data_IF_858999050332
#
_entry.id   IF_858999050332
#
_cell.length_a   1.000
_cell.length_b   1.000
_cell.length_c   1.000
_cell.angle_alpha   90.00
_cell.angle_beta   90.00
_cell.angle_gamma   90.00
#
_symmetry.space_group_name_H-M   'P 1'
#
loop_
_entity.id
_entity.type
_entity.pdbx_description
1 polymer ?
#
# COMPACT_ATOMS: atom_id res chain seq x y z
N UNK A 1 -15.20 0.95 -61.29
CA UNK A 1 -16.82 2.14 -61.15
C UNK A 1 -17.53 0.91 -60.14
N UNK A 2 -17.36 2.66 -58.98
CA UNK A 2 -18.96 2.42 -57.92
C UNK A 2 -18.98 3.55 -57.59
N UNK A 3 -20.17 3.84 -57.85
CA UNK A 3 -20.78 5.72 -57.66
C UNK A 3 -21.09 5.51 -56.50
N UNK A 4 -21.17 7.51 -56.20
CA UNK A 4 -21.10 7.91 -54.60
C UNK A 4 -22.15 8.29 -54.58
N UNK A 5 -22.48 7.64 -53.15
CA UNK A 5 -23.48 7.97 -51.89
C UNK A 5 -24.15 9.39 -51.40
N UNK A 6 -25.31 9.79 -51.92
CA UNK A 6 -25.96 11.33 -51.67
C UNK A 6 -25.67 11.11 -50.33
N UNK A 7 -25.66 12.69 -49.64
CA UNK A 7 -25.63 13.13 -48.63
C UNK A 7 -26.60 13.68 -48.73
N UNK A 8 -27.86 13.01 -47.63
CA UNK A 8 -29.05 13.91 -47.49
C UNK A 8 -29.30 14.97 -45.89
N UNK A 9 -29.68 15.88 -46.55
CA UNK A 9 -29.42 17.18 -45.46
C UNK A 9 -30.39 17.22 -44.64
N UNK A 10 -30.39 17.03 -43.61
CA UNK A 10 -31.77 17.36 -42.40
C UNK A 10 -32.12 18.39 -42.23
N UNK A 11 -33.18 19.24 -42.17
CA UNK A 11 -33.72 20.49 -42.09
C UNK A 11 -33.70 21.02 -40.40
N UNK A 12 -33.02 22.49 -40.63
CA UNK A 12 -33.22 22.66 -38.86
C UNK A 12 -34.21 22.84 -38.23
N UNK A 13 -34.43 22.67 -37.56
CA UNK A 13 -35.52 22.39 -36.22
C UNK A 13 -35.33 24.07 -35.04
N UNK A 14 -36.28 24.74 -35.61
CA UNK A 14 -36.48 26.55 -34.96
C UNK A 14 -36.21 26.11 -33.42
N UNK A 15 -35.34 26.79 -32.31
CA UNK A 15 -34.97 27.17 -31.15
C UNK A 15 -35.95 27.47 -30.35
N UNK A 16 -36.65 26.66 -29.38
CA UNK A 16 -37.12 27.19 -28.29
C UNK A 16 -36.05 28.05 -26.94
N UNK A 17 -36.55 28.90 -26.20
CA UNK A 17 -35.86 29.34 -25.54
C UNK A 17 -35.18 28.79 -24.36
N UNK A 18 -33.95 28.73 -23.74
CA UNK A 18 -33.68 27.55 -23.04
C UNK A 18 -34.09 28.57 -21.75
N UNK A 19 -35.43 27.50 -21.07
CA UNK A 19 -35.57 28.35 -19.12
C UNK A 19 -34.02 27.71 -18.63
N UNK A 20 -34.23 28.88 -18.02
CA UNK A 20 -33.25 28.98 -16.79
C UNK A 20 -33.25 28.22 -16.09
N UNK A 21 -31.72 27.49 -15.84
CA UNK A 21 -31.65 26.52 -14.20
C UNK A 21 -31.37 27.21 -13.55
N UNK A 22 -32.80 27.23 -12.50
CA UNK A 22 -32.75 27.17 -11.03
C UNK A 22 -31.44 27.18 -10.71
N UNK A 23 -30.96 28.00 -9.56
CA UNK A 23 -29.85 27.76 -9.28
C UNK A 23 -30.23 26.65 -7.38
N UNK A 24 -30.03 25.47 -7.85
CA UNK A 24 -30.46 24.67 -6.78
C UNK A 24 -29.74 25.54 -5.56
N UNK A 25 -30.38 26.18 -4.63
CA UNK A 25 -30.15 26.06 -2.98
C UNK A 25 -29.29 24.91 -2.62
N UNK A 26 -27.76 24.64 -2.58
CA UNK A 26 -27.62 23.09 -1.53
C UNK A 26 -28.39 24.06 0.06
N UNK A 27 -29.04 22.77 -0.24
CA UNK A 27 -29.66 22.31 1.73
C UNK A 27 -28.24 22.57 2.07
N UNK A 28 -28.33 23.14 3.44
CA UNK A 28 -27.19 22.99 4.00
C UNK A 28 -27.48 21.79 4.76
N UNK A 29 -26.61 20.93 4.27
CA UNK A 29 -26.88 19.20 5.09
C UNK A 29 -25.89 19.77 6.75
N UNK A 30 -26.65 18.96 7.39
CA UNK A 30 -25.93 19.35 8.89
C UNK A 30 -23.95 19.37 8.74
N UNK A 31 -23.28 19.94 8.82
CA UNK A 31 -21.50 19.21 9.11
C UNK A 31 -21.70 18.19 9.50
N UNK A 32 -20.75 17.37 9.35
CA UNK A 32 -20.54 16.06 9.43
C UNK A 32 -19.55 16.41 10.45
N UNK A 33 -19.64 15.14 12.03
CA UNK A 33 -19.18 15.98 13.03
C UNK A 33 -18.01 15.37 12.88
N UNK A 34 -16.94 16.30 13.02
CA UNK A 34 -15.28 16.12 13.00
C UNK A 34 -14.85 14.84 13.80
N UNK A 35 -13.17 14.54 13.08
CA UNK A 35 -12.60 13.00 14.28
C UNK A 35 -12.76 13.00 15.39
N UNK A 36 -12.69 14.86 16.14
CA UNK A 36 -12.30 14.56 18.07
C UNK A 36 -13.93 14.46 18.18
N UNK A 37 -14.78 14.91 17.41
CA UNK A 37 -16.02 14.49 18.20
C UNK A 37 -16.50 13.65 17.86
N UNK A 38 -16.16 12.86 16.82
CA UNK A 38 -16.31 11.12 16.81
C UNK A 38 -16.05 10.22 18.00
N UNK A 39 -14.37 10.57 17.94
CA UNK A 39 -13.83 9.77 18.84
C UNK A 39 -13.91 9.78 20.52
N UNK A 40 -14.76 11.35 20.62
CA UNK A 40 -15.42 11.97 22.23
C UNK A 40 -16.37 10.76 22.65
N UNK A 41 -17.35 10.25 21.43
CA UNK A 41 -18.55 9.79 21.28
C UNK A 41 -18.33 8.06 21.32
N UNK A 42 -17.03 7.80 21.20
CA UNK A 42 -16.46 6.80 20.73
C UNK A 42 -16.49 5.32 22.53
N UNK A 43 -17.04 4.30 22.40
CA UNK A 43 -17.48 3.86 23.64
C UNK A 43 -16.40 2.48 23.16
N UNK A 44 -15.64 2.59 24.01
CA UNK A 44 -14.85 0.85 24.10
C UNK A 44 -15.39 -0.02 24.02
N UNK A 45 -15.17 -1.25 22.90
CA UNK A 45 -16.07 -2.38 23.09
C UNK A 45 -17.28 -2.40 21.81
N UNK A 46 -17.35 -1.43 21.07
CA UNK A 46 -18.44 -0.85 20.13
C UNK A 46 -17.12 -0.71 18.60
N UNK A 47 -18.20 -1.01 17.50
CA UNK A 47 -17.48 -0.45 16.56
C UNK A 47 -17.72 0.97 16.16
N UNK A 48 -16.86 1.11 15.41
CA UNK A 48 -16.73 2.63 14.99
C UNK A 48 -17.93 3.30 14.47
N UNK A 49 -18.20 4.29 14.59
CA UNK A 49 -19.67 5.02 14.14
C UNK A 49 -19.16 4.58 12.34
N UNK A 50 -20.56 5.16 11.78
CA UNK A 50 -20.58 4.49 10.37
C UNK A 50 -19.64 5.92 9.85
N UNK A 51 -19.82 7.16 9.89
CA UNK A 51 -19.16 8.29 9.34
C UNK A 51 -16.59 8.05 9.32
N UNK A 52 -16.99 7.42 10.32
CA UNK A 52 -15.57 6.93 10.09
C UNK A 52 -15.17 6.30 9.06
N UNK A 53 -16.01 5.26 8.28
CA UNK A 53 -15.74 4.51 6.69
C UNK A 53 -16.38 5.49 5.97
N UNK A 54 -17.39 6.42 6.28
CA UNK A 54 -18.23 6.99 4.73
C UNK A 54 -17.37 8.49 4.42
N UNK A 55 -17.29 8.80 5.72
CA UNK A 55 -17.03 10.76 5.80
C UNK A 55 -15.50 10.98 4.49
N UNK A 56 -15.44 11.69 3.58
CA UNK A 56 -14.50 11.53 3.19
C UNK A 56 -13.12 13.22 3.88
N UNK A 57 -14.01 13.41 4.92
CA UNK A 57 -13.03 14.53 5.93
C UNK A 57 -12.51 13.72 6.26
N UNK A 58 -12.91 12.37 6.94
CA UNK A 58 -12.24 11.52 8.18
C UNK A 58 -11.15 11.11 7.35
N UNK A 59 -11.81 10.74 5.82
CA UNK A 59 -10.63 9.74 5.18
C UNK A 59 -9.54 10.95 4.65
N UNK A 60 -9.74 11.98 4.11
CA UNK A 60 -8.58 12.86 4.15
C UNK A 60 -7.87 12.96 5.62
N UNK A 61 -8.15 13.43 7.21
CA UNK A 61 -7.85 13.44 8.08
C UNK A 61 -6.55 11.86 7.73
N UNK A 62 -7.11 10.85 7.94
CA UNK A 62 -6.61 9.08 7.58
C UNK A 62 -5.07 9.57 7.01
N UNK A 63 -5.26 10.14 5.41
CA UNK A 63 -4.50 9.75 4.62
C UNK A 63 -3.07 10.94 5.06
N UNK A 64 -3.25 11.78 6.06
CA UNK A 64 -2.66 12.95 6.26
C UNK A 64 -2.30 12.79 7.61
N UNK A 65 -2.53 11.91 8.38
CA UNK A 65 -2.36 11.68 9.64
C UNK A 65 -2.28 10.34 10.23
N UNK A 66 -1.92 9.13 8.76
CA UNK A 66 -1.36 7.87 9.42
C UNK A 66 -1.06 7.76 8.43
N UNK A 67 -1.73 7.83 7.06
CA UNK A 67 -0.66 6.90 5.82
C UNK A 67 0.75 7.98 5.88
N UNK A 68 0.57 9.31 5.12
CA UNK A 68 1.44 9.92 5.24
C UNK A 68 2.47 10.76 6.10
N UNK A 69 2.05 10.38 7.80
CA UNK A 69 2.53 10.53 9.10
C UNK A 69 3.57 9.46 9.22
N UNK A 70 3.03 8.22 8.85
CA UNK A 70 3.77 6.68 9.78
C UNK A 70 4.73 5.98 8.44
N UNK A 71 5.68 4.83 8.95
CA UNK A 71 6.40 4.12 7.97
C UNK A 71 4.80 3.15 7.09
N UNK A 72 5.41 3.07 5.90
CA UNK A 72 4.53 1.78 5.33
C UNK A 72 5.50 0.71 4.54
N UNK A 73 4.77 -0.41 4.46
CA UNK A 73 5.49 -1.59 3.94
C UNK A 73 5.37 -0.79 2.81
N UNK A 74 6.35 -0.93 1.16
CA UNK A 74 6.22 -0.87 0.18
C UNK A 74 6.57 -1.66 -0.59
N UNK A 75 7.46 -2.96 -0.57
CA UNK A 75 7.91 -4.04 -1.20
C UNK A 75 8.37 -4.59 -0.94
N UNK A 76 9.32 -5.52 -1.15
CA UNK A 76 10.36 -6.87 -0.56
C UNK A 76 11.89 -6.19 -1.95
N UNK A 77 13.20 -6.14 -1.13
CA UNK A 77 14.52 -5.93 -1.63
C UNK A 77 14.70 -6.37 -2.71
N UNK A 78 14.00 -7.89 -3.08
CA UNK A 78 14.19 -8.78 -4.12
C UNK A 78 13.36 -7.60 -5.49
N UNK A 79 12.99 -7.28 -5.29
CA UNK A 79 11.89 -6.28 -6.27
C UNK A 79 12.73 -5.48 -7.18
N UNK A 80 13.89 -5.07 -6.31
CA UNK A 80 14.83 -4.07 -7.09
C UNK A 80 16.06 -4.76 -6.55
N UNK A 81 16.59 -6.20 -7.53
CA UNK A 81 17.53 -6.78 -7.41
C UNK A 81 19.08 -6.31 -7.52
N UNK A 82 19.06 -5.28 -9.10
CA UNK A 82 20.02 -5.03 -9.31
C UNK A 82 20.02 -3.45 -9.82
N UNK A 83 21.36 -2.19 -9.92
CA UNK A 83 20.84 -1.05 -9.99
C UNK A 83 20.05 -0.88 -11.15
N UNK A 84 19.47 0.45 -11.26
CA UNK A 84 18.63 0.34 -12.05
C UNK A 84 17.07 -0.03 -11.78
N UNK A 85 17.01 -1.04 -11.06
CA UNK A 85 15.48 -2.09 -11.44
C UNK A 85 14.59 -0.85 -10.05
N UNK A 86 13.44 -1.08 -10.58
CA UNK A 86 12.56 0.05 -9.26
C UNK A 86 10.99 -0.69 -9.95
N UNK A 87 10.49 -0.09 -9.15
CA UNK A 87 8.81 -0.45 -8.62
C UNK A 87 8.20 1.12 -8.48
N UNK A 88 6.98 1.16 -8.64
CA UNK A 88 6.07 2.31 -8.45
C UNK A 88 5.07 1.69 -7.21
N UNK A 89 4.67 2.90 -6.20
CA UNK A 89 3.58 2.53 -5.62
C UNK A 89 2.71 3.58 -5.57
N UNK A 90 1.48 3.57 -5.37
CA UNK A 90 0.55 4.63 -5.16
C UNK A 90 0.03 4.60 -3.95
N UNK A 91 0.14 5.97 -3.47
CA UNK A 91 -0.89 6.02 -2.27
C UNK A 91 -1.80 7.67 -2.42
N UNK A 92 -2.63 7.26 -2.03
CA UNK A 92 -3.99 7.98 -2.52
C UNK A 92 -4.15 9.47 -3.91
N UNK A 93 -3.07 10.29 -3.42
CA UNK A 93 -2.58 10.89 -5.16
C UNK A 93 -1.27 11.29 -5.12
N UNK A 94 -0.17 10.28 -4.37
CA UNK A 94 0.86 10.24 -4.64
C UNK A 94 1.86 9.13 -4.94
N UNK A 95 2.52 9.23 -6.11
CA UNK A 95 3.17 8.15 -7.10
C UNK A 95 4.37 8.29 -6.31
N UNK A 96 4.85 7.16 -6.08
CA UNK A 96 6.51 7.28 -5.57
C UNK A 96 7.21 5.78 -6.13
N UNK A 97 8.48 5.66 -6.82
CA UNK A 97 9.45 5.33 -7.36
C UNK A 97 10.24 4.79 -5.69
N UNK A 98 10.24 3.59 -6.05
CA UNK A 98 11.30 2.88 -5.01
C UNK A 98 12.59 2.06 -5.84
N UNK A 99 13.59 2.35 -6.33
CA UNK A 99 15.11 2.34 -7.02
C UNK A 99 15.85 1.83 -6.16
N UNK A 100 16.16 0.81 -7.31
CA UNK A 100 17.97 0.56 -6.46
C UNK A 100 18.95 1.60 -7.37
N UNK A 101 19.69 2.34 -6.13
CA UNK A 101 20.91 3.28 -7.18
C UNK A 101 22.04 1.88 -7.09
N UNK A 102 23.28 2.51 -8.08
CA UNK A 102 24.18 2.54 -8.83
C UNK A 102 25.10 2.03 -7.24
N UNK A 103 25.10 2.79 -5.80
CA UNK A 103 25.61 2.07 -4.46
C UNK A 103 25.28 1.39 -4.12
N UNK A 104 24.01 0.56 -5.00
CA UNK A 104 23.36 -0.90 -4.14
C UNK A 104 22.29 -0.67 -2.73
N UNK A 105 22.23 0.95 -2.58
CA UNK A 105 21.03 1.49 -1.92
C UNK A 105 19.98 1.36 -2.12
N UNK A 106 18.78 1.24 -1.74
CA UNK A 106 17.11 1.43 -2.00
C UNK A 106 16.87 3.14 -1.72
N UNK A 107 16.19 3.75 -3.16
CA UNK A 107 15.65 4.94 -2.72
C UNK A 107 14.73 5.52 -3.47
N UNK A 108 13.94 5.80 -2.51
CA UNK A 108 12.80 6.57 -2.74
C UNK A 108 12.16 7.47 -3.28
N UNK A 109 11.98 7.76 -3.97
CA UNK A 109 11.19 9.45 -5.09
C UNK A 109 10.01 9.56 -5.28
N UNK A 110 9.69 10.74 -4.78
CA UNK A 110 8.01 11.29 -5.59
C UNK A 110 8.25 11.44 -7.24
N UNK A 111 7.10 10.31 -8.03
CA UNK A 111 7.27 10.06 -9.45
C UNK A 111 6.70 11.08 -9.84
N UNK A 112 7.57 12.55 -9.47
CA UNK A 112 6.50 13.71 -10.55
C UNK A 112 8.00 14.46 -10.59
N UNK A 113 8.20 14.98 -11.90
CA UNK A 113 8.88 15.10 -12.59
C UNK A 113 9.06 16.93 -11.90
N UNK A 114 10.01 17.29 -11.42
CA UNK A 114 10.37 19.02 -11.09
C UNK A 114 9.96 19.84 -12.17
N UNK A 115 9.96 19.81 -13.37
CA UNK A 115 9.89 20.97 -14.76
C UNK A 115 8.46 20.74 -14.74
N UNK A 116 7.52 19.72 -14.67
CA UNK A 116 6.11 20.64 -15.12
C UNK A 116 5.08 19.54 -14.34
N UNK A 117 5.83 18.54 -13.57
CA UNK A 117 4.39 17.44 -12.75
C UNK A 117 4.20 16.27 -13.31
N UNK A 118 4.67 15.84 -14.49
CA UNK A 118 4.39 14.85 -15.80
C UNK A 118 5.15 13.58 -14.32
N UNK A 119 4.44 12.17 -14.36
CA UNK A 119 5.12 10.97 -13.85
C UNK A 119 6.47 10.55 -15.08
N UNK A 120 7.10 10.26 -13.65
CA UNK A 120 8.63 9.75 -14.60
C UNK A 120 8.58 8.49 -15.22
N UNK A 121 8.21 7.82 -14.34
CA UNK A 121 8.20 6.27 -14.14
C UNK A 121 6.41 6.29 -14.77
N UNK A 122 6.25 5.44 -15.84
CA UNK A 122 4.23 5.65 -16.13
C UNK A 122 4.67 3.59 -15.54
N UNK A 123 5.17 2.84 -15.80
CA UNK A 123 5.10 1.41 -16.12
C UNK A 123 5.52 1.20 -14.37
N UNK A 124 4.46 0.08 -13.55
CA UNK A 124 4.06 -0.19 -12.43
C UNK A 124 5.72 -0.86 -12.07
N UNK A 125 6.95 -1.22 -13.18
CA UNK A 125 8.05 -1.86 -12.49
C UNK A 125 8.87 -1.92 -13.64
N UNK A 126 10.30 -1.53 -13.62
CA UNK A 126 11.33 -1.54 -14.85
C UNK A 126 12.23 -1.53 -14.40
N UNK A 127 13.32 -1.31 -15.25
CA UNK A 127 14.82 -0.96 -15.33
C UNK A 127 15.10 0.37 -16.18
N UNK A 128 16.10 1.01 -15.65
CA UNK A 128 16.54 2.25 -15.69
C UNK A 128 17.36 3.08 -15.20
N UNK A 129 18.62 2.92 -15.97
CA UNK A 129 19.65 3.82 -15.55
C UNK A 129 19.81 4.65 -15.42
N UNK A 130 18.76 5.48 -15.87
CA UNK A 130 18.34 6.66 -15.56
C UNK A 130 16.56 7.27 -16.16
N UNK A 131 16.11 7.88 -14.77
CA UNK A 131 15.07 8.37 -14.77
C UNK A 131 14.82 9.24 -16.15
N UNK A 132 13.92 8.84 -17.15
CA UNK A 132 14.16 10.35 -18.08
C UNK A 132 12.17 9.99 -18.33
N UNK A 133 12.18 11.69 -17.88
CA UNK A 133 10.27 12.23 -18.30
C UNK A 133 10.25 11.93 -19.55
N UNK A 134 9.31 11.57 -19.49
CA UNK A 134 8.43 11.37 -21.12
C UNK A 134 7.95 12.69 -21.59
N UNK A 135 7.93 13.52 -20.57
CA UNK A 135 7.15 14.63 -21.37
C UNK A 135 8.44 15.63 -21.99
N UNK A 136 9.30 15.91 -21.20
CA UNK A 136 10.03 16.92 -22.12
C UNK A 136 11.67 16.54 -22.03
N UNK A 137 11.83 14.96 -21.33
CA UNK A 137 13.31 14.24 -21.82
C UNK A 137 14.33 15.22 -20.22
N UNK A 138 13.72 15.48 -19.15
CA UNK A 138 14.49 16.04 -18.19
C UNK A 138 15.17 14.62 -17.88
N UNK A 139 16.35 14.39 -16.93
CA UNK A 139 16.60 13.36 -16.61
C UNK A 139 17.06 13.14 -15.20
N UNK A 140 17.00 11.96 -14.80
CA UNK A 140 17.37 12.20 -13.20
C UNK A 140 18.01 11.12 -12.97
N UNK A 141 19.37 10.76 -12.08
CA UNK A 141 20.09 10.00 -11.29
C UNK A 141 19.26 8.82 -10.77
N UNK A 142 19.43 7.66 -10.32
CA UNK A 142 18.73 6.56 -9.75
C UNK A 142 18.51 7.49 -7.99
N UNK A 143 19.51 8.50 -7.43
CA UNK A 143 19.44 8.97 -6.11
C UNK A 143 18.45 10.24 -6.34
N UNK A 144 17.55 10.74 -7.76
CA UNK A 144 16.72 11.73 -7.91
C UNK A 144 17.56 12.91 -8.21
N UNK A 145 18.59 13.47 -8.39
CA UNK A 145 19.67 14.24 -9.05
C UNK A 145 19.33 14.10 -10.01
N UNK A 146 19.09 15.63 -10.70
CA UNK A 146 18.68 16.31 -11.74
C UNK A 146 20.32 16.28 -12.86
N UNK A 147 19.84 15.46 -13.94
CA UNK A 147 21.69 15.32 -14.39
C UNK A 147 21.33 16.08 -15.47
N UNK A 148 20.19 16.07 -16.45
CA UNK A 148 20.52 16.70 -17.89
C UNK A 148 18.82 17.57 -17.72
N UNK A 149 18.79 18.72 -18.76
CA UNK A 149 17.74 19.36 -18.25
C UNK A 149 17.41 20.13 -19.91
N UNK A 150 17.17 19.58 -20.44
CA UNK A 150 17.34 20.21 -21.95
C UNK A 150 16.27 20.90 -22.59
N UNK A 151 16.57 21.95 -22.99
CA UNK A 151 15.87 23.28 -23.29
C UNK A 151 15.83 24.62 -22.03
N UNK A 152 16.39 24.37 -20.98
CA UNK A 152 16.28 25.59 -20.21
C UNK A 152 17.94 26.40 -20.89
N UNK A 153 17.85 27.40 -19.64
CA UNK A 153 18.51 28.59 -20.22
C UNK A 153 20.07 28.33 -19.29
N UNK A 154 21.36 28.32 -19.96
CA UNK A 154 22.70 28.22 -19.82
C UNK A 154 22.47 28.48 -18.14
N UNK A 155 23.26 28.12 -17.20
CA UNK A 155 23.37 28.27 -15.58
C UNK A 155 22.49 27.83 -15.14
N UNK A 156 21.07 27.11 -14.94
CA UNK A 156 20.41 26.36 -14.07
C UNK A 156 21.19 26.09 -12.98
N UNK A 157 21.06 26.15 -11.91
CA UNK A 157 21.38 25.51 -10.92
C UNK A 157 20.74 23.87 -10.56
N UNK A 158 21.45 23.09 -11.24
CA UNK A 158 20.08 21.56 -11.43
C UNK A 158 20.05 21.13 -9.45
N UNK A 159 20.59 21.51 -8.75
CA UNK A 159 20.73 20.88 -7.58
C UNK A 159 19.56 20.86 -7.26
N UNK A 160 18.59 22.61 -7.68
CA UNK A 160 17.08 22.65 -7.08
C UNK A 160 16.51 21.91 -7.34
N UNK A 161 16.25 21.13 -8.62
CA UNK A 161 15.75 20.82 -9.24
C UNK A 161 15.82 18.94 -9.03
N UNK A 162 15.96 18.50 -8.21
CA UNK A 162 15.82 17.08 -7.83
C UNK A 162 14.64 16.34 -8.09
N UNK A 163 14.36 15.00 -8.03
CA UNK A 163 13.24 14.18 -7.47
C UNK A 163 13.26 14.81 -6.00
N UNK A 164 11.96 14.88 -5.38
CA UNK A 164 12.16 14.89 -3.70
C UNK A 164 12.03 13.23 -3.40
N UNK A 165 12.97 13.42 -2.43
CA UNK A 165 13.31 12.19 -2.08
C UNK A 165 12.05 11.65 -0.90
N UNK A 166 11.88 10.54 -0.58
CA UNK A 166 10.99 9.73 0.26
C UNK A 166 11.92 9.16 1.71
N UNK A 167 12.02 9.05 2.05
CA UNK A 167 12.77 8.21 3.44
C UNK A 167 12.45 6.81 3.27
N UNK A 168 13.49 6.28 3.13
CA UNK A 168 13.47 4.32 2.56
C UNK A 168 14.04 3.47 4.05
N UNK A 169 13.43 2.64 4.92
CA UNK A 169 14.16 1.90 5.60
C UNK A 169 14.12 0.34 4.85
N UNK A 170 15.33 -0.39 5.01
CA UNK A 170 14.85 -1.93 4.91
C UNK A 170 15.45 -2.92 6.44
N UNK A 171 14.76 -3.59 6.28
CA UNK A 171 14.83 -4.83 7.45
C UNK A 171 14.32 -6.59 6.90
N UNK A 172 15.40 -6.68 6.75
CA UNK A 172 15.41 -8.41 6.83
C UNK A 172 14.59 -8.30 4.72
N UNK A 173 15.30 -7.37 4.38
CA UNK A 173 14.73 -7.63 2.67
C UNK A 173 13.03 -6.95 3.08
N UNK A 174 12.67 -6.51 3.83
CA UNK A 174 11.46 -6.01 3.75
C UNK A 174 11.62 -4.27 3.70
N UNK A 175 10.71 -3.68 2.63
CA UNK A 175 11.46 -2.17 2.26
C UNK A 175 10.40 -1.63 2.86
N UNK A 176 10.69 -0.42 3.78
CA UNK A 176 9.40 0.60 4.05
C UNK A 176 10.05 2.12 3.92
N UNK A 177 9.01 2.89 3.56
CA UNK A 177 8.89 4.29 3.10
C UNK A 177 8.25 5.29 4.40
N UNK A 178 8.32 6.62 4.37
CA UNK A 178 8.31 7.51 5.01
C UNK A 178 7.62 8.85 4.10
N UNK A 179 6.53 8.93 3.75
CA UNK A 179 6.05 10.37 3.39
C UNK A 179 5.93 11.59 4.18
N UNK A 180 6.04 11.21 5.45
CA UNK A 180 7.14 12.74 6.20
C UNK A 180 8.06 13.49 6.38
N UNK A 181 7.58 14.85 6.41
CA UNK A 181 8.83 15.56 6.42
C UNK A 181 10.06 15.16 7.12
N UNK A 182 9.26 14.81 8.47
CA UNK A 182 10.37 14.46 9.66
C UNK A 182 9.49 12.91 10.23
N UNK A 183 10.40 11.67 9.47
CA UNK A 183 9.58 10.74 10.10
C UNK A 183 9.50 10.36 11.78
N UNK A 184 8.66 9.79 12.26
CA UNK A 184 9.14 8.85 13.34
C UNK A 184 10.29 8.14 13.68
N UNK A 185 10.53 7.51 14.21
CA UNK A 185 12.06 6.99 14.80
C UNK A 185 11.54 5.52 14.21
N UNK A 186 12.23 5.23 13.35
CA UNK A 186 12.08 3.72 12.41
C UNK A 186 13.08 2.07 13.14
N UNK A 187 13.81 2.84 13.98
CA UNK A 187 14.10 1.73 14.79
C UNK A 187 13.51 1.05 15.82
N UNK A 188 12.26 1.42 16.74
CA UNK A 188 11.80 0.62 17.35
C UNK A 188 10.85 -0.81 16.57
N UNK A 189 10.63 -0.32 15.41
CA UNK A 189 9.69 -1.18 14.42
C UNK A 189 11.24 -1.95 13.40
N UNK A 190 12.04 -1.69 13.58
CA UNK A 190 13.42 -2.99 13.09
C UNK A 190 13.53 -3.47 14.44
N UNK A 191 13.70 -3.10 15.34
CA UNK A 191 13.98 -3.62 16.76
C UNK A 191 12.76 -5.27 16.78
N UNK A 192 11.75 -4.46 16.67
CA UNK A 192 10.84 -5.55 17.07
C UNK A 192 10.45 -6.59 15.81
N UNK A 193 10.98 -6.17 14.77
CA UNK A 193 10.60 -6.75 13.32
C UNK A 193 12.20 -8.02 12.88
N UNK A 194 13.10 -7.07 13.32
CA UNK A 194 14.35 -8.35 12.86
C UNK A 194 14.18 -9.99 13.44
N UNK A 195 13.94 -10.10 14.76
CA UNK A 195 13.73 -11.35 15.75
C UNK A 195 12.94 -12.01 14.82
N UNK A 196 11.71 -11.22 14.21
CA UNK A 196 10.65 -12.38 14.23
C UNK A 196 11.07 -12.73 12.85
N UNK A 197 11.63 -11.98 11.57
CA UNK A 197 11.60 -11.90 10.18
C UNK A 197 13.01 -12.72 10.17
N UNK A 198 13.80 -12.53 10.83
CA UNK A 198 15.38 -13.06 10.57
C UNK A 198 15.26 -14.91 10.49
N UNK A 199 14.71 -15.23 11.42
CA UNK A 199 14.64 -17.18 11.57
C UNK A 199 13.90 -17.27 10.45
N UNK A 200 13.06 -16.49 9.92
CA UNK A 200 12.01 -16.96 8.56
C UNK A 200 13.34 -16.40 7.40
N UNK A 201 14.43 -16.45 7.16
CA UNK A 201 14.93 -16.20 6.16
C UNK A 201 14.43 -15.38 5.11
N UNK A 202 13.66 -13.79 5.39
CA UNK A 202 12.82 -13.11 4.55
C UNK A 202 14.38 -12.27 3.52
N UNK A 203 15.23 -12.03 4.20
CA UNK A 203 16.38 -11.36 3.37
C UNK A 203 16.88 -12.09 2.21
N UNK A 204 16.39 -13.64 2.04
CA UNK A 204 16.75 -14.32 0.65
C UNK A 204 15.42 -14.73 0.31
N UNK A 205 13.98 -14.25 0.85
CA UNK A 205 12.60 -14.61 -0.06
C UNK A 205 12.92 -13.57 -1.62
N UNK A 206 12.06 -14.42 -2.10
CA UNK A 206 11.58 -13.99 -3.39
C UNK A 206 9.92 -13.80 -3.56
N UNK A 207 9.77 -12.77 -4.41
CA UNK A 207 7.83 -12.64 -4.64
C UNK A 207 7.78 -14.17 -5.42
N UNK A 208 6.93 -15.33 -4.85
CA UNK A 208 6.45 -15.83 -6.13
C UNK A 208 5.21 -15.83 -7.20
N UNK A 209 4.57 -14.95 -6.44
CA UNK A 209 2.83 -14.63 -7.01
C UNK A 209 2.42 -13.03 -6.47
N UNK A 210 1.84 -12.35 -6.76
CA UNK A 210 1.25 -11.04 -6.84
C UNK A 210 -0.30 -11.52 -6.90
N UNK A 211 -1.18 -11.12 -6.47
CA UNK A 211 -2.58 -10.82 -6.49
C UNK A 211 -3.17 -9.80 -5.58
N UNK A 212 -3.51 -8.92 -7.08
CA UNK A 212 -3.85 -7.68 -6.48
C UNK A 212 -5.92 -7.37 -6.36
N UNK A 213 -6.82 -7.08 -5.29
CA UNK A 213 -8.17 -7.58 -5.17
C UNK A 213 -8.33 -5.78 -4.86
N UNK A 214 -9.13 -4.99 -5.98
CA UNK A 214 -9.40 -3.98 -5.98
C UNK A 214 -11.22 -4.23 -5.31
N UNK A 215 -11.29 -3.41 -4.26
CA UNK A 215 -12.56 -3.70 -2.83
C UNK A 215 -12.93 -2.10 -2.60
N UNK A 216 -14.06 -2.14 -3.29
CA UNK A 216 -15.15 -0.87 -3.10
C UNK A 216 -15.52 -0.48 -1.48
N UNK A 217 -14.25 -0.89 -0.57
CA UNK A 217 -14.49 -0.03 0.95
C UNK A 217 -13.53 1.10 1.30
N UNK A 218 -13.32 1.22 2.46
CA UNK A 218 -12.43 1.87 3.22
C UNK A 218 -11.54 1.00 4.20
N UNK A 219 -10.11 1.53 3.70
CA UNK A 219 -8.95 0.53 4.10
C UNK A 219 -9.57 0.46 5.86
N UNK A 220 -9.89 0.94 6.87
CA UNK A 220 -10.43 0.70 8.28
C UNK A 220 -11.09 -0.38 8.01
N UNK A 221 -11.83 -0.86 7.09
CA UNK A 221 -13.33 -1.79 7.26
C UNK A 221 -12.24 -3.24 6.51
N UNK A 222 -10.92 -2.93 5.25
CA UNK A 222 -9.93 -4.39 5.23
C UNK A 222 -9.24 -4.59 6.59
N UNK A 223 -8.63 -3.90 7.21
CA UNK A 223 -7.87 -3.62 8.00
C UNK A 223 -8.37 -4.55 9.26
N UNK A 224 -9.64 -4.08 9.97
CA UNK A 224 -10.56 -4.71 10.81
C UNK A 224 -11.02 -5.85 10.40
N UNK A 225 -11.43 -6.28 9.09
CA UNK A 225 -11.50 -7.46 8.82
C UNK A 225 -10.52 -8.43 9.06
N UNK A 226 -8.81 -7.76 8.69
CA UNK A 226 -7.59 -9.08 8.52
C UNK A 226 -7.42 -9.49 9.90
N UNK A 227 -7.35 -7.93 10.80
CA UNK A 227 -7.45 -8.01 12.20
C UNK A 227 -8.32 -9.32 13.17
N UNK A 228 -9.40 -9.16 12.82
CA UNK A 228 -10.33 -10.32 13.43
C UNK A 228 -10.86 -11.10 12.71
N UNK A 229 -10.63 -12.46 13.02
CA UNK A 229 -10.74 -13.82 12.96
C UNK A 229 -11.57 -14.77 13.13
N UNK A 230 -12.55 -13.91 13.61
CA UNK A 230 -13.95 -14.53 14.16
C UNK A 230 -15.03 -15.20 12.75
N UNK A 231 -14.53 -14.50 11.85
CA UNK A 231 -15.36 -14.41 10.44
C UNK A 231 -14.55 -15.99 9.57
N UNK A 232 -13.06 -16.45 9.71
CA UNK A 232 -12.23 -17.24 9.23
C UNK A 232 -13.40 -18.78 9.29
N UNK A 233 -13.59 -19.17 10.55
CA UNK A 233 -14.03 -20.39 10.26
C UNK A 233 -15.03 -21.31 9.53
N UNK A 234 -15.99 -20.12 9.21
CA UNK A 234 -17.40 -19.66 7.85
C UNK A 234 -16.91 -19.95 7.00
N UNK A 235 -15.85 -19.00 6.55
CA UNK A 235 -15.81 -18.31 5.31
C UNK A 235 -14.05 -18.65 4.71
N UNK A 236 -13.39 -19.20 5.60
CA UNK A 236 -11.91 -19.84 5.03
C UNK A 236 -11.65 -21.47 5.85
N UNK A 237 -12.49 -22.14 5.25
CA UNK A 237 -12.09 -23.62 5.86
C UNK A 237 -10.82 -24.50 5.31
N UNK A 238 -10.03 -23.51 4.26
CA UNK A 238 -9.10 -24.17 3.83
C UNK A 238 -7.97 -23.30 4.84
N UNK A 239 -8.31 -22.11 5.11
CA UNK A 239 -7.65 -21.42 5.98
C UNK A 239 -7.10 -22.46 7.56
N UNK A 240 -8.35 -22.13 8.07
CA UNK A 240 -8.64 -22.78 9.30
C UNK A 240 -7.59 -24.35 9.37
N UNK A 241 -8.10 -24.93 8.13
CA UNK A 241 -6.93 -26.83 8.10
C UNK A 241 -5.64 -26.35 7.63
N UNK A 242 -5.32 -25.27 7.20
CA UNK A 242 -3.45 -25.32 6.60
C UNK A 242 -3.07 -24.39 8.27
N UNK A 243 -3.95 -23.57 9.06
CA UNK A 243 -3.40 -22.69 9.85
C UNK A 243 -3.54 -22.86 11.37
N UNK A 244 -4.41 -24.33 11.74
CA UNK A 244 -4.86 -24.88 12.47
C UNK A 244 -5.94 -24.00 13.45
N UNK A 245 -6.64 -23.45 12.97
CA UNK A 245 -7.13 -21.86 13.62
C UNK A 245 -8.17 -21.98 14.31
N UNK A 246 -8.35 -22.58 15.41
CA UNK A 246 -9.76 -22.86 15.87
C UNK A 246 -10.25 -21.20 16.81
N UNK A 247 -10.57 -20.40 16.32
CA UNK A 247 -10.77 -18.94 17.22
C UNK A 247 -12.11 -19.89 17.66
N UNK A 248 -11.87 -19.25 19.10
CA UNK A 248 -12.63 -18.38 20.46
C UNK A 248 -11.93 -18.79 21.57
N UNK A 249 -10.83 -17.83 21.73
CA UNK A 249 -10.16 -18.10 23.37
C UNK A 249 -11.15 -18.46 24.72
N UNK A 250 -12.64 -18.14 24.45
CA UNK A 250 -13.53 -18.64 25.27
C UNK A 250 -14.02 -19.87 25.22
N UNK A 251 -13.83 -20.34 24.18
CA UNK A 251 -14.53 -22.15 23.60
C UNK A 251 -13.36 -22.95 23.70
N UNK A 252 -12.44 -22.39 23.92
CA UNK A 252 -10.78 -23.80 23.88
C UNK A 252 -10.63 -24.16 24.87
N UNK A 253 -11.10 -25.31 24.68
CA UNK A 253 -11.12 -26.44 26.29
C UNK A 253 -10.10 -26.46 26.23
N UNK A 254 -9.24 -27.36 27.24
CA UNK A 254 -8.24 -28.43 27.39
C UNK A 254 -7.32 -29.31 26.37
N UNK A 255 -8.74 -29.96 25.78
CA UNK A 255 -9.08 -30.94 24.71
C UNK A 255 -8.56 -30.70 23.67
N UNK A 256 -9.21 -29.43 22.99
CA UNK A 256 -9.01 -28.65 21.76
C UNK A 256 -7.92 -27.93 21.22
N UNK A 257 -7.32 -27.36 23.04
CA UNK A 257 -5.74 -26.85 22.34
C UNK A 257 -4.89 -28.17 22.87
N UNK A 258 -4.82 -29.23 23.07
CA UNK A 258 -4.06 -30.74 22.67
C UNK A 258 -4.16 -31.19 21.69
N UNK A 259 -5.68 -31.22 20.88
CA UNK A 259 -5.65 -31.24 19.57
C UNK A 259 -4.74 -30.24 18.47
N UNK A 260 -4.98 -29.33 18.97
CA UNK A 260 -4.19 -28.33 17.69
C UNK A 260 -2.55 -28.68 17.73
N UNK A 261 -2.42 -28.71 19.42
CA UNK A 261 -0.89 -29.34 19.65
C UNK A 261 -1.01 -30.25 18.83
N UNK A 262 -1.47 -31.21 18.95
CA UNK A 262 -0.90 -32.77 18.12
C UNK A 262 -0.94 -32.54 16.94
N UNK A 263 -2.32 -31.50 16.23
CA UNK A 263 -2.12 -31.24 14.35
C UNK A 263 -1.17 -30.57 14.22
N UNK A 264 -0.41 -29.53 15.15
CA UNK A 264 1.12 -28.34 14.44
C UNK A 264 2.45 -29.37 14.58
N UNK A 265 2.40 -30.04 15.49
CA UNK A 265 3.47 -31.26 15.24
C UNK A 265 3.54 -32.11 14.21
N UNK A 266 2.23 -32.62 14.14
CA UNK A 266 2.10 -33.85 12.84
C UNK A 266 2.16 -32.64 11.16
N UNK A 267 1.51 -31.50 11.33
CA UNK A 267 2.07 -30.69 10.36
C UNK A 267 3.41 -30.44 10.23
N UNK A 268 4.23 -30.11 11.31
CA UNK A 268 5.62 -29.68 11.04
C UNK A 268 6.53 -31.15 11.04
N UNK A 269 6.46 -32.04 11.46
CA UNK A 269 6.63 -33.40 10.93
C UNK A 269 6.71 -33.47 9.71
N UNK A 270 5.26 -33.55 8.87
CA UNK A 270 5.15 -33.45 7.49
C UNK A 270 6.06 -32.60 6.92
N UNK A 271 6.18 -31.43 7.01
CA UNK A 271 6.85 -30.46 6.24
C UNK A 271 8.32 -30.57 6.27
N UNK A 272 9.17 -31.11 7.38
CA UNK A 272 10.47 -31.35 7.99
C UNK A 272 10.45 -32.54 6.93
N UNK A 273 9.94 -33.55 6.78
CA UNK A 273 10.07 -34.71 5.23
C UNK A 273 9.94 -34.09 4.43
N UNK A 274 9.04 -32.81 3.97
CA UNK A 274 9.33 -32.59 2.54
C UNK A 274 10.50 -31.46 2.08
N UNK A 275 11.31 -31.34 3.51
CA UNK A 275 12.43 -30.49 3.20
C UNK A 275 12.12 -28.45 3.12
N UNK A 276 11.00 -28.69 3.37
CA UNK A 276 10.37 -27.42 3.60
C UNK A 276 10.37 -27.18 5.14
N UNK A 277 11.12 -26.01 5.72
CA UNK A 277 11.04 -25.80 7.29
C UNK A 277 9.85 -25.79 7.99
N UNK A 278 9.28 -26.90 9.33
CA UNK A 278 8.84 -26.91 10.00
C UNK A 278 8.62 -25.35 11.13
N UNK A 279 9.65 -25.31 11.35
CA UNK A 279 9.63 -23.94 11.89
C UNK A 279 8.66 -22.68 11.12
N UNK A 280 8.94 -22.58 10.05
CA UNK A 280 7.91 -21.27 9.63
C UNK A 280 6.05 -21.65 9.87
N UNK A 281 5.71 -22.60 9.64
CA UNK A 281 4.50 -22.78 10.12
C UNK A 281 4.33 -22.47 11.69
N UNK A 282 5.29 -23.30 12.57
CA UNK A 282 5.05 -23.09 13.70
C UNK A 282 5.46 -20.92 14.47
N UNK A 283 5.73 -20.70 13.41
CA UNK A 283 6.10 -19.43 13.59
C UNK A 283 5.17 -18.28 12.95
N UNK A 284 5.08 -18.75 12.08
CA UNK A 284 3.71 -17.67 10.91
C UNK A 284 2.44 -18.04 12.45
N UNK A 285 2.46 -18.55 12.72
CA UNK A 285 1.14 -19.03 14.05
C UNK A 285 1.16 -18.20 15.43
N UNK A 286 2.66 -18.03 15.53
CA UNK A 286 3.14 -17.21 16.74
C UNK A 286 3.76 -15.89 16.60
N UNK A 287 3.57 -15.37 15.06
CA UNK A 287 4.30 -14.01 15.26
C UNK A 287 4.02 -12.98 16.59
N UNK A 288 2.75 -13.12 16.76
CA UNK A 288 2.40 -12.33 18.57
C UNK A 288 2.07 -13.55 19.58
N UNK A 289 2.22 -13.73 20.06
CA UNK A 289 2.32 -14.45 21.03
C UNK A 289 0.90 -13.84 22.10
N UNK A 290 0.56 -12.99 22.25
CA UNK A 290 -0.74 -12.11 22.63
C UNK A 290 -1.64 -12.68 21.92
N UNK A 291 -2.49 -13.00 21.98
CA UNK A 291 -3.75 -13.53 22.07
C UNK A 291 -4.99 -12.10 21.78
N UNK A 292 -4.50 -11.01 22.49
CA UNK A 292 -5.02 -9.62 21.95
C UNK A 292 -4.23 -8.76 20.94
N UNK A 293 -3.26 -9.59 20.09
CA UNK A 293 -2.56 -8.82 19.35
C UNK A 293 -2.03 -9.70 17.77
N UNK A 294 -3.31 -10.35 17.70
CA UNK A 294 -3.41 -11.69 16.38
C UNK A 294 -3.39 -10.44 15.15
N UNK A 295 -2.18 -10.29 14.57
CA UNK A 295 -2.07 -9.19 13.55
C UNK A 295 -1.34 -10.18 12.72
N UNK A 296 -2.10 -11.01 11.76
CA UNK A 296 -1.50 -11.38 10.46
C UNK A 296 -1.14 -10.64 9.28
N UNK A 297 -0.17 -11.09 8.83
CA UNK A 297 0.76 -10.14 7.36
C UNK A 297 0.28 -11.45 6.43
#
# INVERSE_FOLDING_TARGET
MRAPTKHRQQPRSSGRPKQGRALRTRSLEPEEPGVKTLLARHQPGWSLAAEFHRSPDIYRADIKGIWRAGWLFAGHSCEVSKPGDYFTLELDTDSIIIIRGENGEIHGLHNVCRHRGSLVCAEPQGHASRLVCPYHQWAYSSDGSLIACRGMQPGLDKAQFGLRAVEVKEVEGLVFISLAEKPIPFDPARDALTPLLRPQGFRRAKVAAVADYLVKANWKLVWENNRECYHCNLNHPQYIKANFDHYNADDTTPRIREEISAAVQRSSMKWSATGLAATHIATGMTLFPDAERNIWF
#
